data_IF_959368695791
#
_entry.id   IF_959368695791
#
_cell.length_a   1.000
_cell.length_b   1.000
_cell.length_c   1.000
_cell.angle_alpha   90.00
_cell.angle_beta   90.00
_cell.angle_gamma   90.00
#
_symmetry.space_group_name_H-M   'P 1'
#
loop_
_entity.id
_entity.type
_entity.pdbx_description
1 polymer ?
#
# COMPACT_ATOMS: atom_id res chain seq x y z
N UNK A 1 16.18 -12.74 13.15
CA UNK A 1 14.68 -12.54 12.21
C UNK A 1 14.63 -13.99 11.73
N UNK A 2 14.95 -15.08 11.65
CA UNK A 2 14.58 -16.39 11.29
C UNK A 2 13.42 -16.57 11.72
N UNK A 3 13.51 -16.92 12.55
CA UNK A 3 12.22 -17.69 13.77
C UNK A 3 11.24 -17.08 13.60
N UNK A 4 11.02 -15.44 12.97
CA UNK A 4 9.99 -14.73 12.81
C UNK A 4 9.33 -14.99 11.23
N UNK A 5 10.18 -15.25 10.12
CA UNK A 5 10.48 -15.49 9.12
C UNK A 5 9.75 -16.91 8.86
N UNK A 6 10.38 -17.57 9.31
CA UNK A 6 9.50 -19.17 9.60
C UNK A 6 8.41 -19.20 9.82
N UNK A 7 7.75 -18.40 11.29
CA UNK A 7 6.60 -18.56 11.56
C UNK A 7 5.43 -17.86 10.42
N UNK A 8 6.25 -16.61 9.40
CA UNK A 8 4.80 -16.23 8.46
C UNK A 8 5.03 -17.33 7.57
N UNK A 9 6.31 -17.87 6.96
CA UNK A 9 6.27 -18.91 5.87
C UNK A 9 5.29 -19.68 5.95
N UNK A 10 5.30 -20.42 7.24
CA UNK A 10 3.77 -21.64 8.50
C UNK A 10 2.69 -20.90 7.99
N UNK A 11 2.67 -19.46 8.48
CA UNK A 11 0.90 -19.40 8.36
C UNK A 11 0.60 -19.06 6.74
N UNK A 12 1.47 -18.29 5.69
CA UNK A 12 1.58 -18.05 4.87
C UNK A 12 0.86 -19.91 4.34
N UNK A 13 1.14 -20.58 4.62
CA UNK A 13 1.19 -22.01 4.38
C UNK A 13 0.31 -22.78 4.36
N UNK A 14 -0.61 -22.25 5.62
CA UNK A 14 -1.70 -22.57 6.21
C UNK A 14 -2.74 -22.03 5.57
N UNK A 15 -2.74 -20.58 5.02
CA UNK A 15 -4.06 -20.18 4.29
C UNK A 15 -4.22 -19.69 3.24
N UNK A 16 -2.87 -19.90 1.74
CA UNK A 16 -2.63 -19.88 0.84
C UNK A 16 -3.99 -20.88 0.06
N UNK A 17 -4.17 -22.45 0.48
CA UNK A 17 -4.20 -23.73 0.16
C UNK A 17 -6.28 -22.86 -0.02
N UNK A 18 -6.60 -22.37 1.33
CA UNK A 18 -7.73 -22.14 1.05
C UNK A 18 -8.55 -20.97 0.03
N UNK A 19 -7.16 -19.91 -0.33
CA UNK A 19 -7.44 -18.68 -0.95
C UNK A 19 -7.20 -19.25 -2.66
N UNK A 20 -6.57 -20.17 -3.06
CA UNK A 20 -6.57 -20.51 -4.25
C UNK A 20 -7.72 -21.43 -4.64
N UNK A 21 -8.61 -21.82 -3.40
CA UNK A 21 -9.61 -23.13 -4.12
C UNK A 21 -10.49 -22.34 -5.04
N UNK A 22 -10.51 -23.01 -5.71
CA UNK A 22 -11.42 -21.67 -7.14
C UNK A 22 -13.49 -22.11 -6.70
N UNK A 23 -13.77 -23.10 -5.83
CA UNK A 23 -14.92 -23.12 -5.83
C UNK A 23 -15.54 -23.00 -4.26
N UNK A 24 -14.54 -21.90 -3.43
CA UNK A 24 -14.28 -21.09 -2.12
C UNK A 24 -15.01 -20.24 -2.28
N UNK A 25 -16.29 -19.90 -1.73
CA UNK A 25 -17.13 -18.32 -1.76
C UNK A 25 -15.11 -17.65 -1.10
N UNK A 26 -14.81 -16.50 -1.55
CA UNK A 26 -14.06 -15.37 -1.40
C UNK A 26 -13.93 -15.12 0.45
N UNK A 27 -13.30 -14.91 0.92
CA UNK A 27 -12.76 -14.83 2.44
C UNK A 27 -11.78 -13.70 2.25
N UNK A 28 -13.21 -11.89 2.26
CA UNK A 28 -12.27 -10.97 1.49
C UNK A 28 -11.06 -10.64 3.00
N UNK A 29 -11.98 -11.11 4.54
CA UNK A 29 -10.69 -10.71 5.84
C UNK A 29 -9.85 -11.41 5.75
N UNK A 30 -9.94 -12.77 5.54
CA UNK A 30 -8.35 -13.76 4.98
C UNK A 30 -7.51 -13.81 4.29
N UNK A 31 -8.10 -12.93 3.15
CA UNK A 31 -7.49 -12.35 1.86
C UNK A 31 -6.08 -10.64 2.03
N UNK A 32 -6.82 -10.53 3.09
CA UNK A 32 -6.28 -8.96 3.22
C UNK A 32 -5.46 -9.31 4.42
N UNK A 33 -5.75 -9.96 5.60
CA UNK A 33 -4.63 -10.43 6.80
C UNK A 33 -3.35 -11.34 5.96
N UNK A 34 -3.77 -12.18 5.25
CA UNK A 34 -2.69 -13.02 4.34
C UNK A 34 -2.32 -11.74 3.22
N UNK A 35 -2.47 -11.12 2.97
CA UNK A 35 -1.51 -10.09 1.73
C UNK A 35 -0.53 -9.02 2.84
N UNK A 36 -1.30 -8.80 4.01
CA UNK A 36 -0.34 -8.02 4.97
C UNK A 36 0.86 -9.23 5.84
N UNK A 37 0.41 -10.47 5.65
CA UNK A 37 1.77 -11.52 6.12
C UNK A 37 2.67 -11.52 4.79
N UNK A 38 2.33 -11.74 3.49
CA UNK A 38 3.25 -11.85 2.12
C UNK A 38 3.94 -10.57 2.20
N UNK A 39 3.37 -9.48 2.90
CA UNK A 39 4.00 -7.99 2.84
C UNK A 39 5.18 -7.78 4.12
N UNK A 40 4.46 -8.34 5.09
CA UNK A 40 5.46 -8.58 6.64
C UNK A 40 6.72 -9.66 6.27
N UNK A 41 6.13 -10.53 5.34
CA UNK A 41 7.73 -11.34 5.17
C UNK A 41 8.23 -11.07 4.51
N UNK A 42 8.06 -10.39 3.06
CA UNK A 42 9.17 -9.57 2.00
C UNK A 42 9.89 -8.43 2.65
N UNK A 43 9.32 -7.60 3.69
CA UNK A 43 9.87 -7.01 4.29
C UNK A 43 11.13 -7.30 5.52
N UNK A 44 10.66 -8.34 5.87
CA UNK A 44 11.70 -9.34 6.82
C UNK A 44 12.71 -9.98 6.28
N UNK A 45 12.78 -10.14 5.03
CA UNK A 45 13.65 -10.79 4.05
C UNK A 45 14.41 -9.42 3.37
N UNK A 46 13.84 -8.21 3.49
CA UNK A 46 14.58 -6.96 2.74
C UNK A 46 15.56 -6.51 3.96
N UNK A 47 14.83 -6.62 5.35
CA UNK A 47 15.76 -6.28 6.52
C UNK A 47 16.75 -6.96 7.44
N UNK A 48 16.40 -8.50 7.11
CA UNK A 48 17.10 -9.41 7.70
C UNK A 48 18.51 -10.12 6.84
N UNK A 49 18.18 -9.78 5.43
CA UNK A 49 19.42 -9.93 4.17
C UNK A 49 19.49 -9.58 3.33
N UNK A 50 19.02 -8.58 2.88
CA UNK A 50 18.77 -7.13 2.18
C UNK A 50 18.09 -7.95 0.87
N UNK A 51 17.66 -9.08 1.00
CA UNK A 51 16.96 -10.09 -0.10
C UNK A 51 16.03 -9.13 -1.16
N UNK A 52 16.28 -8.32 -1.83
CA UNK A 52 15.90 -7.43 -2.72
C UNK A 52 14.42 -8.57 -3.40
N UNK A 53 14.82 -9.45 -3.91
CA UNK A 53 14.04 -10.23 -4.69
C UNK A 53 12.46 -10.83 -3.93
N UNK A 54 13.48 -11.66 -2.94
CA UNK A 54 12.18 -11.92 -2.16
C UNK A 54 11.30 -10.89 -1.20
N UNK A 55 11.81 -9.45 -1.04
CA UNK A 55 10.98 -8.05 -0.66
C UNK A 55 9.55 -7.96 -2.21
N UNK A 56 10.58 -8.03 -3.34
CA UNK A 56 9.76 -7.56 -4.25
C UNK A 56 8.89 -9.03 -4.95
N UNK A 57 8.95 -9.96 -4.32
CA UNK A 57 8.05 -10.97 -4.71
C UNK A 57 6.92 -10.95 -3.41
N UNK A 58 7.02 -10.79 -2.08
CA UNK A 58 6.43 -10.45 -0.93
C UNK A 58 5.48 -9.54 -1.20
N UNK A 59 6.20 -8.62 -1.71
CA UNK A 59 4.77 -7.61 -2.41
C UNK A 59 3.55 -7.67 -3.56
N UNK A 60 4.72 -8.32 -4.53
CA UNK A 60 3.57 -8.94 -5.40
C UNK A 60 3.13 -9.70 -5.39
N UNK A 61 3.40 -11.05 -4.20
CA UNK A 61 1.50 -12.10 -3.85
C UNK A 61 0.71 -11.20 -3.17
N UNK A 62 1.48 -10.06 -2.22
CA UNK A 62 0.07 -9.22 -1.90
C UNK A 62 -0.90 -8.78 -2.55
N UNK A 63 -0.19 -7.90 -3.40
CA UNK A 63 -1.19 -7.47 -4.54
C UNK A 63 -1.59 -8.35 -4.98
N UNK A 64 -1.38 -9.34 -5.64
CA UNK A 64 -2.02 -10.46 -6.73
C UNK A 64 -3.11 -11.10 -6.04
N UNK A 65 -3.07 -11.44 -4.69
CA UNK A 65 -4.15 -11.58 -3.86
C UNK A 65 -4.91 -10.51 -3.79
N UNK A 66 -4.76 -9.23 -3.26
CA UNK A 66 -6.00 -8.57 -3.28
C UNK A 66 -6.11 -7.85 -4.69
N UNK A 67 -6.09 -8.41 -5.65
CA UNK A 67 -6.44 -8.25 -7.51
C UNK A 67 -7.47 -9.75 -7.60
N UNK A 68 -7.04 -10.75 -7.01
CA UNK A 68 -8.02 -11.85 -6.66
C UNK A 68 -9.19 -11.42 -6.22
N UNK A 69 -8.78 -10.79 -5.38
CA UNK A 69 -10.17 -10.90 -3.99
C UNK A 69 -11.08 -9.85 -4.77
N UNK A 70 -10.56 -8.51 -5.31
CA UNK A 70 -11.44 -7.54 -6.12
C UNK A 70 -12.41 -8.07 -6.91
N UNK A 71 -11.81 -8.49 -7.91
CA UNK A 71 -12.27 -9.65 -9.34
C UNK A 71 -13.42 -10.31 -8.52
N UNK A 72 -13.12 -11.12 -7.65
CA UNK A 72 -14.54 -12.04 -7.07
C UNK A 72 -15.24 -10.99 -6.29
N UNK A 73 -15.57 -9.83 -5.83
CA UNK A 73 -15.87 -9.16 -4.91
C UNK A 73 -17.54 -9.31 -5.02
N UNK A 74 -18.13 -9.82 -5.99
CA UNK A 74 -19.35 -9.56 -6.14
C UNK A 74 -20.10 -10.89 -5.41
N UNK A 75 -18.88 -12.36 -5.19
CA UNK A 75 -19.61 -13.25 -4.72
C UNK A 75 -19.37 -13.07 -2.75
N UNK A 76 -18.46 -12.50 -2.57
CA UNK A 76 -18.27 -12.27 -0.73
C UNK A 76 -19.82 -11.93 -0.34
N UNK A 77 -19.80 -12.79 0.83
CA UNK A 77 -21.13 -12.16 1.71
C UNK A 77 -21.00 -10.43 1.91
N UNK A 78 -22.61 -9.66 2.02
CA UNK A 78 -22.17 -8.57 2.89
C UNK A 78 -21.96 -8.20 3.70
N UNK A 79 -21.75 -9.40 4.44
CA UNK A 79 -20.69 -8.76 6.54
C UNK A 79 -19.12 -8.65 6.11
N UNK A 80 -19.12 -9.20 4.67
CA UNK A 80 -17.63 -8.70 4.07
C UNK A 80 -17.37 -7.48 3.66
N UNK A 81 -17.83 -6.51 3.29
CA UNK A 81 -18.32 -5.83 2.38
C UNK A 81 -17.00 -4.68 3.01
N UNK A 82 -17.26 -4.92 4.51
CA UNK A 82 -16.36 -3.45 4.94
C UNK A 82 -14.89 -3.57 4.68
N UNK A 83 -14.59 -4.87 4.14
CA UNK A 83 -13.31 -5.55 3.50
C UNK A 83 -13.06 -5.00 2.04
N UNK A 84 -14.17 -4.77 1.60
CA UNK A 84 -13.87 -4.22 0.11
C UNK A 84 -14.12 -2.50 0.18
N UNK A 85 -14.17 -2.00 0.83
CA UNK A 85 -13.94 -0.71 1.12
C UNK A 85 -12.82 0.16 0.72
N UNK A 86 -12.55 1.21 0.26
CA UNK A 86 -11.57 1.54 -0.96
C UNK A 86 -10.05 1.95 0.44
N UNK A 87 -10.14 2.32 1.10
CA UNK A 87 -9.04 2.46 2.43
C UNK A 87 -8.73 0.93 3.32
N UNK A 88 -9.39 0.08 2.52
CA UNK A 88 -8.40 -1.28 2.24
C UNK A 88 -7.98 -1.96 1.61
N UNK A 89 -7.33 -0.91 0.64
CA UNK A 89 -6.51 -1.21 -0.49
C UNK A 89 -4.95 -1.05 -0.02
N UNK A 90 -4.51 -1.12 0.66
CA UNK A 90 -2.96 -1.51 1.25
C UNK A 90 -2.42 -1.79 0.14
N UNK A 91 -2.67 -2.93 -0.45
CA UNK A 91 -1.97 -3.80 -1.44
C UNK A 91 -2.12 -3.31 -2.83
N UNK A 92 -2.57 -2.00 -2.92
CA UNK A 92 -2.17 -1.25 -4.08
C UNK A 92 -0.96 -0.73 -4.04
N UNK A 93 -0.57 -0.47 -2.65
CA UNK A 93 0.76 0.44 -2.42
C UNK A 93 1.93 -0.73 -2.52
N UNK A 94 1.75 -2.18 -2.25
CA UNK A 94 2.11 -3.04 -2.73
C UNK A 94 2.99 -3.56 -3.98
N UNK A 95 1.83 -3.52 -5.45
CA UNK A 95 2.28 -3.26 -6.38
C UNK A 95 2.94 -2.11 -7.05
N UNK A 96 2.43 -0.94 -6.34
CA UNK A 96 3.24 0.13 -6.87
C UNK A 96 4.66 0.37 -6.08
N UNK A 97 4.92 -0.08 -5.03
CA UNK A 97 6.26 -0.30 -4.22
C UNK A 97 7.34 -1.13 -4.96
N UNK A 98 6.85 -2.06 -5.89
CA UNK A 98 7.48 -3.20 -7.05
C UNK A 98 7.27 -2.52 -8.30
N UNK A 99 6.80 -1.54 -8.65
CA UNK A 99 6.48 -1.18 -9.87
C UNK A 99 5.59 -2.02 -10.93
N UNK A 100 4.68 -2.78 -10.41
CA UNK A 100 4.46 -3.40 -11.31
C UNK A 100 2.95 -2.60 -11.17
N UNK A 101 3.22 -1.79 -12.47
CA UNK A 101 1.99 -0.65 -13.12
C UNK A 101 1.41 -1.49 -13.56
N UNK A 102 1.18 -2.44 -14.14
CA UNK A 102 0.08 -3.17 -14.54
C UNK A 102 -0.95 -3.73 -13.76
N UNK A 103 -0.07 -4.61 -12.55
CA UNK A 103 -0.94 -4.88 -11.76
C UNK A 103 -1.47 -4.08 -10.82
N UNK A 104 -0.97 -3.00 -10.42
CA UNK A 104 -1.57 -1.90 -9.95
C UNK A 104 -2.86 -1.02 -10.64
N UNK A 105 -2.71 -0.99 -11.98
CA UNK A 105 -4.06 -0.50 -12.89
C UNK A 105 -5.25 -1.17 -12.61
N UNK A 106 -4.52 -3.04 -12.34
CA UNK A 106 -5.48 -3.38 -12.44
C UNK A 106 -6.94 -3.64 -11.27
N UNK A 107 -5.59 -3.83 -10.15
CA UNK A 107 -6.30 -3.20 -8.82
C UNK A 107 -7.25 -1.65 -8.50
N UNK A 108 -6.35 -0.60 -9.47
CA UNK A 108 -7.08 0.63 -9.31
C UNK A 108 -8.44 0.87 -9.65
N UNK A 109 -8.89 -0.17 -10.96
CA UNK A 109 -9.80 -0.34 -11.85
C UNK A 109 -10.96 -0.99 -11.12
N UNK A 110 -10.45 -1.91 -9.98
CA UNK A 110 -11.49 -2.87 -9.57
C UNK A 110 -11.79 -2.05 -8.04
N UNK A 111 -11.09 -1.25 -7.94
CA UNK A 111 -11.23 -0.65 -6.10
C UNK A 111 -13.19 0.11 -6.59
N UNK A 112 -13.80 -0.24 -5.66
CA UNK A 112 -15.43 0.47 -5.41
C UNK A 112 -15.36 1.87 -5.65
N UNK A 113 -16.00 2.40 -7.02
CA UNK A 113 -15.82 3.79 -7.05
C UNK A 113 -16.51 4.60 -6.22
N UNK A 114 -17.43 3.60 -4.99
CA UNK A 114 -18.36 4.49 -3.80
C UNK A 114 -17.67 4.28 -2.71
N UNK A 115 -17.99 5.47 -2.15
CA UNK A 115 -17.72 5.81 -0.56
C UNK A 115 -19.04 4.95 0.57
N UNK A 116 -18.08 4.07 1.22
CA UNK A 116 -18.75 3.04 1.80
C UNK A 116 -19.05 3.93 3.28
N UNK A 117 -19.96 4.74 3.65
CA UNK A 117 -20.26 5.22 4.77
C UNK A 117 -20.47 5.11 6.12
N UNK A 118 -19.74 4.74 6.92
CA UNK A 118 -19.54 4.25 8.35
C UNK A 118 -18.35 2.80 8.20
N UNK A 119 -18.06 2.80 7.46
CA UNK A 119 -17.19 1.26 7.03
C UNK A 119 -16.19 2.13 6.69
N UNK A 120 -15.49 3.35 6.32
CA UNK A 120 -14.61 4.09 5.95
C UNK A 120 -14.34 5.49 6.28
N UNK A 121 -13.09 5.81 6.64
CA UNK A 121 -13.28 7.31 6.46
C UNK A 121 -13.70 7.97 4.91
N UNK A 122 -14.03 9.32 5.06
CA UNK A 122 -14.04 9.91 3.60
C UNK A 122 -12.33 10.63 3.41
N UNK A 123 -11.98 10.77 3.89
CA UNK A 123 -10.48 11.01 4.09
C UNK A 123 -9.61 9.91 3.03
N UNK A 124 -9.73 8.71 3.60
CA UNK A 124 -9.08 7.54 3.09
C UNK A 124 -9.75 7.11 2.03
N UNK A 125 -11.00 7.48 1.61
CA UNK A 125 -11.64 7.44 0.49
C UNK A 125 -11.01 8.03 -0.73
N UNK A 126 -10.90 9.13 -0.13
CA UNK A 126 -10.53 10.27 -1.10
C UNK A 126 -9.16 10.23 -1.09
N UNK A 127 -8.00 9.27 -0.44
CA UNK A 127 -6.50 9.44 -0.62
C UNK A 127 -6.22 8.28 -1.59
N UNK A 128 -7.16 6.95 -1.15
CA UNK A 128 -7.43 6.25 -2.72
C UNK A 128 -7.88 6.84 -3.96
N UNK A 129 -8.54 7.53 -3.88
CA UNK A 129 -9.63 8.57 -4.68
C UNK A 129 -8.40 8.89 -5.60
N UNK A 130 -7.54 9.70 -5.53
CA UNK A 130 -6.64 10.62 -5.72
C UNK A 130 -5.66 10.08 -6.34
N UNK A 131 -5.21 8.84 -5.54
CA UNK A 131 -4.21 7.54 -6.37
C UNK A 131 -4.80 7.06 -7.48
N UNK A 132 -5.74 6.31 -7.31
CA UNK A 132 -6.75 5.92 -9.02
C UNK A 132 -6.45 6.75 -9.89
N UNK A 133 -6.97 7.84 -9.67
CA UNK A 133 -7.19 9.24 -10.62
C UNK A 133 -5.56 9.37 -11.59
N UNK A 134 -4.69 9.46 -10.25
CA UNK A 134 -2.96 9.35 -10.79
C UNK A 134 -2.48 8.18 -11.61
N UNK A 135 -3.32 7.17 -11.18
CA UNK A 135 -2.58 5.54 -12.42
C UNK A 135 -3.88 5.50 -13.60
N UNK A 136 -4.64 5.95 -13.45
CA UNK A 136 -5.65 5.46 -14.20
C UNK A 136 -5.83 6.62 -15.31
N UNK A 137 -5.06 7.97 -15.14
CA UNK A 137 -5.15 9.22 -15.62
C UNK A 137 -6.90 9.25 -16.21
N UNK A 138 -7.27 9.73 -14.70
CA UNK A 138 -8.88 10.37 -15.25
C UNK A 138 -9.32 12.13 -14.68
N UNK A 139 -9.65 11.92 -16.04
CA UNK A 139 -10.17 13.47 -15.93
C UNK A 139 -10.92 14.21 -15.17
N UNK A 140 -10.97 13.34 -13.92
CA UNK A 140 -12.01 14.22 -12.70
C UNK A 140 -10.87 13.94 -11.31
N UNK A 141 -9.95 13.98 -11.86
CA UNK A 141 -8.76 13.75 -10.25
C UNK A 141 -8.74 15.70 -9.67
N UNK A 142 -9.06 16.38 -10.54
CA UNK A 142 -8.97 18.06 -10.03
C UNK A 142 -10.32 17.94 -9.06
N UNK A 143 -11.68 17.39 -9.33
CA UNK A 143 -12.77 17.16 -8.85
C UNK A 143 -12.29 16.56 -7.27
N UNK A 144 -11.82 15.40 -7.59
CA UNK A 144 -11.36 14.67 -6.27
C UNK A 144 -10.39 14.88 -5.30
N UNK A 145 -9.50 15.63 -5.67
CA UNK A 145 -8.43 15.99 -4.88
C UNK A 145 -9.24 17.86 -4.30
N UNK A 146 -10.41 17.78 -5.26
CA UNK A 146 -11.08 19.22 -4.36
C UNK A 146 -12.44 19.03 -3.25
N UNK A 147 -12.85 17.34 -3.83
CA UNK A 147 -13.65 16.75 -2.41
C UNK A 147 -12.51 16.27 -1.25
N UNK A 148 -11.41 15.90 -1.57
CA UNK A 148 -10.48 15.33 -1.05
C UNK A 148 -10.16 16.65 0.32
N UNK A 149 -9.69 17.37 0.29
CA UNK A 149 -9.40 19.12 0.78
C UNK A 149 -11.05 19.46 1.54
N UNK A 150 -11.87 19.42 1.00
CA UNK A 150 -12.89 19.87 1.51
C UNK A 150 -13.31 18.83 3.22
N UNK A 151 -13.35 17.43 2.84
CA UNK A 151 -13.05 16.74 3.63
C UNK A 151 -12.32 17.14 4.69
N UNK A 152 -11.01 17.56 4.71
CA UNK A 152 -10.07 17.52 5.62
C UNK A 152 -10.60 19.22 6.58
N UNK A 153 -11.56 19.52 6.21
CA UNK A 153 -12.02 21.13 6.73
C UNK A 153 -11.35 21.82 7.49
N UNK A 154 -10.14 22.29 6.57
CA UNK A 154 -9.05 23.23 6.97
C UNK A 154 -8.01 22.68 8.07
N UNK A 155 -8.21 21.18 8.42
CA UNK A 155 -7.16 20.51 8.89
C UNK A 155 -5.72 20.12 7.83
N UNK A 156 -4.68 19.43 8.20
CA UNK A 156 -3.50 19.10 7.64
C UNK A 156 -3.41 17.77 7.38
N UNK A 157 -3.32 17.39 6.06
CA UNK A 157 -3.13 15.85 5.83
C UNK A 157 -1.50 15.82 4.88
N UNK A 158 -0.92 15.12 4.83
CA UNK A 158 0.60 14.83 4.60
C UNK A 158 0.33 14.15 3.10
N UNK A 159 -0.77 13.30 3.54
CA UNK A 159 -1.21 12.41 2.22
C UNK A 159 -2.12 13.53 1.34
N UNK A 160 -3.11 14.15 1.38
CA UNK A 160 -3.29 15.51 1.07
C UNK A 160 -2.15 16.15 -0.33
N UNK A 161 -1.21 16.30 0.48
CA UNK A 161 -0.04 17.04 0.32
C UNK A 161 0.58 16.30 -0.98
N UNK A 162 1.26 15.41 -0.30
CA UNK A 162 1.52 14.18 -1.38
C UNK A 162 0.63 14.23 -3.01
N UNK A 163 -0.42 13.63 -2.89
CA UNK A 163 -1.67 13.55 -3.66
C UNK A 163 -1.41 14.83 -4.58
N UNK A 164 -2.07 15.85 -3.95
CA UNK A 164 -1.45 17.29 -4.83
C UNK A 164 -0.85 17.53 -5.45
N UNK A 165 0.88 17.49 -4.90
CA UNK A 165 1.93 17.96 -5.22
C UNK A 165 2.31 16.83 -6.56
N UNK A 166 1.78 15.33 -6.57
CA UNK A 166 2.01 14.52 -7.37
C UNK A 166 0.99 15.06 -9.14
N UNK A 167 -0.43 15.42 -8.65
CA UNK A 167 -0.95 16.44 -9.57
C UNK A 167 -0.62 17.52 -10.23
N UNK A 168 0.25 18.28 -9.45
CA UNK A 168 0.81 19.49 -10.10
C UNK A 168 2.54 19.44 -10.36
N UNK A 169 2.60 18.09 -10.16
CA UNK A 169 4.12 17.84 -11.10
C UNK A 169 5.15 18.33 -9.63
N UNK A 170 4.63 18.80 -9.01
CA UNK A 170 6.01 19.88 -7.74
C UNK A 170 6.91 18.68 -6.72
N UNK A 171 8.19 18.91 -7.51
CA UNK A 171 8.86 18.35 -6.39
C UNK A 171 9.34 18.91 -5.09
N UNK A 172 8.81 20.14 -4.92
CA UNK A 172 9.27 20.33 -3.47
C UNK A 172 8.26 20.41 -2.59
N UNK A 173 6.83 20.81 -3.03
CA UNK A 173 5.94 20.26 -2.52
C UNK A 173 6.00 18.48 -2.08
N UNK A 174 6.29 17.80 -2.92
CA UNK A 174 6.54 16.51 -2.85
C UNK A 174 7.17 15.59 -1.66
N UNK A 175 8.26 16.38 -1.41
CA UNK A 175 9.15 16.42 -1.01
C UNK A 175 8.88 16.57 0.73
N UNK A 176 8.35 17.48 0.67
CA UNK A 176 7.85 17.98 1.82
C UNK A 176 6.50 17.32 2.48
N UNK A 177 5.72 16.78 1.93
CA UNK A 177 4.80 15.78 1.96
C UNK A 177 4.71 14.29 2.64
N UNK A 178 6.19 13.80 2.02
CA UNK A 178 6.70 12.69 2.11
C UNK A 178 7.16 12.73 3.27
N UNK A 179 8.02 13.71 3.38
CA UNK A 179 8.78 13.58 4.87
C UNK A 179 8.03 13.86 6.02
N UNK A 180 6.31 15.00 5.87
CA UNK A 180 5.95 14.64 7.12
C UNK A 180 5.12 13.37 7.07
N UNK A 181 4.79 12.63 6.16
CA UNK A 181 4.15 10.77 6.47
C UNK A 181 5.46 10.38 7.23
N UNK A 182 6.44 10.45 6.94
CA UNK A 182 7.73 9.49 6.96
C UNK A 182 8.21 9.68 8.72
N UNK A 183 7.74 11.26 9.15
CA UNK A 183 7.39 11.94 10.30
C UNK A 183 6.30 11.50 11.34
N UNK A 184 5.39 10.81 10.73
CA UNK A 184 4.19 10.55 11.03
C UNK A 184 4.10 8.96 11.48
N UNK A 185 4.50 8.34 10.50
CA UNK A 185 4.94 6.48 10.39
C UNK A 185 6.09 6.61 12.14
N UNK A 186 6.85 7.62 11.57
CA UNK A 186 7.99 7.21 12.96
C UNK A 186 7.47 7.58 13.96
N UNK A 187 6.55 8.48 14.83
CA UNK A 187 6.08 8.69 15.52
C UNK A 187 4.77 7.72 16.01
N UNK A 188 4.01 7.13 14.88
CA UNK A 188 3.11 5.95 14.91
C UNK A 188 4.26 5.30 15.59
N UNK A 189 4.91 4.65 14.94
CA UNK A 189 5.94 3.58 15.53
C UNK A 189 6.35 3.49 16.88
N UNK A 190 6.58 4.44 17.15
CA UNK A 190 6.92 5.22 18.24
C UNK A 190 5.95 4.95 19.54
N UNK A 191 4.84 5.32 19.46
CA UNK A 191 3.75 5.53 20.28
C UNK A 191 3.57 3.82 20.36
N UNK A 192 3.38 2.83 19.40
CA UNK A 192 3.31 1.16 19.53
C UNK A 192 3.53 0.78 20.15
N UNK A 193 5.19 1.15 20.50
CA UNK A 193 6.16 0.36 20.98
C UNK A 193 6.12 0.48 22.54
N UNK A 194 5.90 2.20 22.76
CA UNK A 194 5.27 2.64 23.90
C UNK A 194 4.31 1.49 24.99
N UNK A 195 3.41 1.27 24.02
CA UNK A 195 1.73 0.78 24.38
C UNK A 195 1.92 -0.58 24.87
N UNK A 196 3.11 -1.15 24.34
CA UNK A 196 2.76 -2.87 24.21
C UNK A 196 1.79 -3.30 23.80
N UNK A 197 0.59 -3.10 23.14
CA UNK A 197 -0.10 -3.49 22.01
C UNK A 197 -0.14 -3.62 21.02
N UNK A 198 0.68 -4.60 20.04
CA UNK A 198 0.96 -4.61 18.68
C UNK A 198 1.58 -5.79 18.22
N UNK A 199 1.04 -6.00 17.04
CA UNK A 199 1.19 -7.53 15.97
C UNK A 199 2.84 -7.55 16.49
N UNK A 200 3.11 -8.71 17.22
CA UNK A 200 4.88 -9.20 16.84
C UNK A 200 5.77 -9.11 16.07
N UNK A 201 4.71 -9.51 14.79
CA UNK A 201 5.72 -9.78 13.45
C UNK A 201 5.20 -8.41 12.66
N UNK A 202 4.42 -7.52 13.00
CA UNK A 202 4.56 -6.34 12.15
C UNK A 202 5.56 -5.37 12.78
N UNK A 203 6.09 -5.09 13.85
CA UNK A 203 7.09 -4.80 15.01
C UNK A 203 8.60 -5.25 14.31
N UNK A 204 8.90 -6.69 13.93
CA UNK A 204 9.92 -7.00 13.79
C UNK A 204 10.21 -6.22 11.73
N UNK A 205 9.34 -6.41 11.01
CA UNK A 205 9.23 -6.19 9.61
C UNK A 205 8.84 -4.98 9.28
N UNK A 206 7.39 -5.19 8.77
CA UNK A 206 7.06 -3.70 8.43
C UNK A 206 7.34 -2.17 9.35
N UNK A 207 6.87 -2.46 10.24
CA UNK A 207 7.09 -1.15 10.59
C UNK A 207 8.41 -0.44 10.78
N UNK A 208 9.41 -1.09 10.23
CA UNK A 208 10.97 0.25 9.93
C UNK A 208 10.52 0.10 8.01
N UNK A 209 10.23 -0.42 7.16
CA UNK A 209 9.97 -0.65 5.87
C UNK A 209 8.66 0.31 5.36
N UNK A 210 8.78 1.60 5.62
CA UNK A 210 7.22 2.45 4.88
C UNK A 210 7.10 2.04 3.44
N UNK A 211 6.35 1.13 3.05
CA UNK A 211 6.26 0.64 1.87
C UNK A 211 5.22 1.58 1.08
N UNK A 212 4.08 2.13 1.76
CA UNK A 212 2.99 3.27 0.80
C UNK A 212 4.44 4.65 0.38
N UNK A 213 5.72 4.90 1.21
CA UNK A 213 6.38 5.73 0.96
C UNK A 213 7.19 5.59 -0.05
N UNK A 214 7.44 3.77 -0.31
CA UNK A 214 8.27 3.59 -1.39
C UNK A 214 7.05 3.37 -2.83
N UNK A 215 5.81 2.90 -2.53
CA UNK A 215 4.96 2.85 -3.42
C UNK A 215 4.76 4.85 -4.44
N UNK A 216 5.42 6.10 -3.41
CA UNK A 216 5.23 6.82 -3.64
C UNK A 216 6.31 7.97 -4.31
N UNK A 217 6.98 7.43 -3.89
CA UNK A 217 8.69 7.45 -4.47
C UNK A 217 8.83 7.39 -5.96
N UNK A 218 8.07 5.92 -6.00
CA UNK A 218 8.13 5.42 -7.34
C UNK A 218 7.22 5.76 -8.72
N UNK A 219 5.77 6.11 -7.56
CA UNK A 219 4.69 6.97 -8.50
C UNK A 219 5.47 8.20 -9.10
N UNK A 220 6.35 9.02 -7.92
CA UNK A 220 6.62 10.27 -8.24
C UNK A 220 7.87 10.08 -9.42
N UNK A 221 8.70 9.33 -9.77
CA UNK A 221 9.77 9.01 -10.20
C UNK A 221 9.08 8.70 -11.82
N UNK A 222 8.05 7.98 -11.95
CA UNK A 222 7.62 7.40 -12.88
C UNK A 222 6.85 8.92 -13.86
N UNK A 223 6.46 9.72 -13.16
CA UNK A 223 5.82 10.87 -13.61
C UNK A 223 6.80 12.01 -13.88
N UNK A 224 7.90 11.76 -13.85
CA UNK A 224 9.21 12.45 -13.84
C UNK A 224 9.61 13.62 -12.69
N UNK A 225 9.27 13.38 -11.58
CA UNK A 225 9.23 14.40 -10.20
C UNK A 225 10.73 13.69 -10.30
N UNK A 226 11.73 14.61 -9.50
CA UNK A 226 12.49 14.77 -8.69
C UNK A 226 12.24 14.07 -7.46
N UNK A 227 13.18 12.89 -7.06
CA UNK A 227 12.98 12.42 -5.85
C UNK A 227 14.74 12.46 -5.59
N UNK A 228 14.46 12.45 -3.78
CA UNK A 228 16.06 11.88 -3.01
C UNK A 228 16.49 10.85 -3.31
N UNK A 229 17.73 10.52 -2.78
CA UNK A 229 18.01 9.21 -3.00
C UNK A 229 17.99 7.96 -1.79
N UNK A 230 17.75 9.02 -0.89
CA UNK A 230 17.44 8.20 0.72
C UNK A 230 16.37 8.83 1.58
N UNK A 231 16.23 7.98 2.09
CA UNK A 231 14.60 8.35 3.06
C UNK A 231 14.96 7.89 4.30
N UNK A 232 14.42 8.16 5.15
CA UNK A 232 13.99 8.00 6.72
C UNK A 232 12.73 6.80 6.34
N UNK A 233 13.25 5.57 6.85
CA UNK A 233 12.26 4.24 6.41
C UNK A 233 12.13 3.88 4.98
N UNK A 234 12.48 4.43 4.03
CA UNK A 234 12.91 3.59 3.21
C UNK A 234 13.94 3.21 2.76
N UNK A 235 14.18 2.19 2.97
CA UNK A 235 15.67 1.70 2.31
C UNK A 235 16.24 1.35 1.15
N UNK A 236 17.21 1.70 0.77
CA UNK A 236 17.77 2.39 -0.71
C UNK A 236 17.62 0.98 -1.72
N UNK A 237 17.67 -0.51 -1.20
CA UNK A 237 16.83 -1.54 -1.93
C UNK A 237 15.89 -1.52 -2.13
N UNK A 238 14.79 -1.24 -0.90
CA UNK A 238 13.68 -0.95 -2.09
C UNK A 238 13.15 -0.08 -2.89
N UNK A 239 13.93 0.82 -3.24
CA UNK A 239 13.76 1.93 -4.44
C UNK A 239 14.07 1.35 -5.74
N UNK A 240 15.48 0.23 -4.93
CA UNK A 240 16.24 -0.34 -6.39
C UNK A 240 15.99 -1.70 -7.27
N UNK A 241 14.97 -2.29 -6.01
CA UNK A 241 13.92 -3.61 -6.20
C UNK A 241 12.97 -3.23 -7.05
N UNK A 242 13.57 -3.68 -8.33
CA UNK A 242 12.80 -3.40 -9.77
C UNK A 242 13.18 -2.21 -10.99
N UNK A 243 14.45 -1.90 -11.01
CA UNK A 243 15.27 -0.89 -11.67
C UNK A 243 15.78 -1.84 -12.79
N UNK A 244 15.26 -3.23 -13.02
CA UNK A 244 15.85 -4.12 -14.08
C UNK A 244 14.77 -4.14 -15.20
N UNK A 245 15.01 -3.53 -16.03
CA UNK A 245 14.26 -3.38 -17.21
C UNK A 245 12.52 -2.22 -17.50
N UNK A 246 12.99 -0.96 -17.70
CA UNK A 246 12.77 0.02 -17.86
C UNK A 246 13.72 0.51 -18.95
N UNK A 247 14.39 0.54 -19.78
CA UNK A 247 15.36 0.92 -20.61
C UNK A 247 14.24 1.42 -21.78
N UNK A 248 14.01 2.44 -22.61
CA UNK A 248 13.34 2.16 -24.20
C UNK A 248 14.27 1.77 -25.37
#
# INVERSE_FOLDING_TARGET
MEIVLDNLLFLLSQRMPRLESPSATPDAKLALETAALWRQYGCGLLLSELDEEGFRDGLEQAATLYRDLLVRRNDCPESEHYHLARSKGEPLFDALAVGAWELARQIAAEMTPAWMKRMESEEDFHYFGALIGLLLHRDDLDAELAAYERCLQGGQSFRFDVMKALATADDGAFEAGLQGMIEEQSAWVARQQRSGVFDPYRQKTSAFVFVEGVALVRLARHRALKTQQWYRLIPAPALDAGVAEARP
#
